data_IF_519932231189
#
_entry.id   IF_519932231189
#
_cell.length_a   1.000
_cell.length_b   1.000
_cell.length_c   1.000
_cell.angle_alpha   90.00
_cell.angle_beta   90.00
_cell.angle_gamma   90.00
#
_symmetry.space_group_name_H-M   'P 1'
#
loop_
_entity.id
_entity.type
_entity.pdbx_description
1 polymer ?
#
# COMPACT_ATOMS: atom_id res chain seq x y z
N UNK A 1 -40.65 -36.75 -29.62
CA UNK A 1 -40.66 -37.59 -28.53
C UNK A 1 -39.69 -38.35 -28.69
N UNK A 2 -38.99 -37.76 -27.52
CA UNK A 2 -39.12 -37.43 -25.82
C UNK A 2 -37.28 -36.86 -25.64
N UNK A 3 -37.26 -35.82 -24.61
CA UNK A 3 -36.34 -36.19 -23.61
C UNK A 3 -34.97 -35.54 -24.55
N UNK A 4 -33.89 -34.00 -23.83
CA UNK A 4 -33.94 -33.77 -22.40
C UNK A 4 -33.15 -32.82 -22.57
N UNK A 5 -33.74 -31.53 -21.42
CA UNK A 5 -32.92 -30.55 -21.22
C UNK A 5 -31.46 -31.15 -20.51
N UNK A 6 -30.63 -30.87 -20.73
CA UNK A 6 -29.10 -31.08 -19.48
C UNK A 6 -28.73 -30.28 -19.32
N UNK A 7 -28.38 -29.14 -18.23
CA UNK A 7 -27.69 -28.31 -17.63
C UNK A 7 -26.82 -27.51 -18.13
N UNK A 8 -27.35 -25.90 -18.19
CA UNK A 8 -26.92 -25.05 -18.34
C UNK A 8 -26.57 -24.39 -17.10
N UNK A 9 -24.79 -24.93 -16.09
CA UNK A 9 -24.59 -24.59 -15.32
C UNK A 9 -23.32 -25.17 -15.96
N UNK A 10 -22.02 -24.27 -15.69
CA UNK A 10 -20.52 -24.70 -15.84
C UNK A 10 -19.76 -24.46 -17.11
N UNK A 11 -19.72 -22.88 -17.73
CA UNK A 11 -18.62 -22.75 -18.20
C UNK A 11 -17.67 -21.28 -17.41
N UNK A 12 -16.72 -21.82 -16.31
CA UNK A 12 -15.58 -21.15 -15.76
C UNK A 12 -14.87 -21.60 -17.26
N UNK A 13 -14.47 -19.86 -17.84
CA UNK A 13 -12.98 -20.18 -18.60
C UNK A 13 -13.20 -18.77 -18.77
N UNK A 14 -12.32 -18.15 -18.11
CA UNK A 14 -10.20 -17.60 -18.25
C UNK A 14 -10.64 -16.57 -19.74
N UNK A 15 -9.46 -15.64 -19.19
CA UNK A 15 -8.66 -14.83 -20.42
C UNK A 15 -9.49 -13.47 -19.75
N UNK A 16 -9.12 -12.80 -18.72
CA UNK A 16 -7.94 -12.11 -18.80
C UNK A 16 -7.21 -11.75 -17.72
N UNK A 17 -6.92 -12.75 -16.59
CA UNK A 17 -5.64 -12.43 -15.63
C UNK A 17 -4.25 -12.48 -16.16
N UNK A 18 -4.34 -10.38 -16.41
CA UNK A 18 -3.54 -10.25 -16.84
C UNK A 18 -2.28 -10.19 -15.87
N UNK A 19 -1.52 -11.13 -15.85
CA UNK A 19 -0.68 -11.85 -14.99
C UNK A 19 0.79 -10.77 -15.41
N UNK A 20 0.55 -9.37 -15.20
CA UNK A 20 1.47 -8.24 -15.44
C UNK A 20 3.00 -8.85 -14.26
N UNK A 21 3.82 -9.39 -15.41
CA UNK A 21 4.93 -10.38 -14.54
C UNK A 21 5.77 -8.72 -14.07
N UNK A 22 5.43 -8.52 -13.02
CA UNK A 22 6.04 -7.24 -11.89
C UNK A 22 7.89 -7.53 -12.37
N UNK A 23 8.81 -6.65 -13.10
CA UNK A 23 9.63 -6.66 -13.20
C UNK A 23 9.97 -6.31 -11.50
N UNK A 24 11.25 -7.20 -10.86
CA UNK A 24 11.57 -6.40 -9.37
C UNK A 24 11.80 -5.04 -9.65
N UNK A 25 11.09 -4.20 -8.79
CA UNK A 25 11.39 -2.81 -8.64
C UNK A 25 12.78 -2.73 -7.83
N UNK A 26 13.83 -2.19 -7.29
CA UNK A 26 14.50 -1.87 -6.69
C UNK A 26 14.66 -2.41 -5.63
N UNK A 27 15.12 -3.45 -4.90
CA UNK A 27 14.64 -4.09 -3.49
C UNK A 27 15.57 -3.15 -2.42
N UNK A 28 15.88 -2.16 -2.70
CA UNK A 28 16.76 -1.02 -1.94
C UNK A 28 15.41 -0.06 -1.54
N UNK A 29 15.20 0.45 -3.14
CA UNK A 29 14.01 1.21 -3.08
C UNK A 29 12.57 1.13 -1.88
N UNK A 30 12.44 -0.65 -2.53
CA UNK A 30 11.33 -1.15 -1.79
C UNK A 30 11.71 -1.41 -0.16
N UNK A 31 12.79 -1.68 0.27
CA UNK A 31 13.29 -1.47 1.52
C UNK A 31 13.13 -0.21 2.16
N UNK A 32 13.61 0.91 1.69
CA UNK A 32 13.50 2.22 1.98
C UNK A 32 11.77 2.67 2.41
N UNK A 33 11.11 2.18 1.38
CA UNK A 33 9.76 2.65 0.94
C UNK A 33 8.97 1.41 2.31
N UNK A 34 9.34 0.51 2.95
CA UNK A 34 8.71 -0.13 3.77
C UNK A 34 9.37 0.85 5.10
N UNK A 35 10.35 1.08 5.49
CA UNK A 35 11.26 1.95 6.68
C UNK A 35 10.56 3.18 6.97
N UNK A 36 10.26 3.70 5.85
CA UNK A 36 9.43 4.82 5.72
C UNK A 36 8.38 4.79 6.66
N UNK A 37 7.42 3.49 5.47
CA UNK A 37 5.81 3.73 6.43
C UNK A 37 6.30 3.27 7.67
N UNK A 38 7.30 2.56 8.59
CA UNK A 38 7.22 1.84 9.81
C UNK A 38 7.48 3.46 10.43
N UNK A 39 8.41 4.41 10.02
CA UNK A 39 8.61 5.52 10.98
C UNK A 39 7.34 6.34 10.81
N UNK A 40 6.57 6.55 10.09
CA UNK A 40 5.26 7.00 9.88
C UNK A 40 4.12 6.66 10.87
N UNK A 41 4.33 5.17 10.48
CA UNK A 41 3.41 4.59 11.88
C UNK A 41 3.72 4.86 13.29
N UNK A 42 4.76 4.72 13.52
CA UNK A 42 5.19 5.18 15.00
C UNK A 42 5.60 6.60 14.89
N UNK A 43 5.96 7.17 14.43
CA UNK A 43 5.47 8.77 14.60
C UNK A 43 3.95 9.17 14.60
N UNK A 44 2.68 8.55 14.04
CA UNK A 44 1.37 8.43 13.99
C UNK A 44 1.16 7.72 15.80
N UNK A 45 1.70 6.99 15.79
CA UNK A 45 2.04 6.62 17.41
C UNK A 45 2.22 7.32 18.88
N UNK A 46 2.71 8.27 18.21
CA UNK A 46 4.01 9.26 19.23
C UNK A 46 2.74 10.35 19.29
N UNK A 47 2.32 11.23 18.01
CA UNK A 47 1.40 11.99 17.64
C UNK A 47 -0.23 11.76 19.03
N UNK A 48 -0.81 10.41 18.33
CA UNK A 48 -1.53 10.16 19.23
C UNK A 48 -1.58 9.91 20.69
N UNK A 49 -0.59 9.66 21.12
CA UNK A 49 0.09 9.68 22.85
C UNK A 49 0.54 10.81 23.47
N UNK A 50 0.83 11.71 22.60
CA UNK A 50 0.89 13.14 23.24
C UNK A 50 0.17 13.90 23.67
N UNK A 51 0.33 14.09 24.66
CA UNK A 51 -0.89 15.04 26.10
C UNK A 51 -0.78 16.14 26.32
N UNK A 52 1.24 16.55 26.12
CA UNK A 52 1.61 17.32 26.76
C UNK A 52 1.67 18.66 25.74
N UNK A 53 0.96 20.14 26.34
CA UNK A 53 0.83 20.67 25.15
C UNK A 53 2.61 21.75 24.45
N UNK A 54 3.42 21.45 25.24
CA UNK A 54 4.26 21.71 25.15
C UNK A 54 5.36 20.87 24.08
N UNK A 55 4.80 19.90 23.63
CA UNK A 55 5.31 18.82 22.99
C UNK A 55 4.53 18.47 22.14
N UNK A 56 3.06 18.70 21.88
CA UNK A 56 2.46 19.02 20.76
C UNK A 56 2.73 19.02 19.59
N UNK A 57 3.13 20.38 19.46
CA UNK A 57 4.12 20.88 17.86
C UNK A 57 5.29 19.91 17.60
N UNK A 58 5.63 19.28 18.30
CA UNK A 58 6.72 18.56 17.96
C UNK A 58 6.55 17.06 17.53
N UNK A 59 5.26 16.76 18.02
CA UNK A 59 4.46 15.74 17.73
C UNK A 59 4.01 15.50 16.15
N UNK A 60 3.30 17.27 16.31
CA UNK A 60 3.16 17.08 14.92
C UNK A 60 4.24 17.43 13.69
N UNK A 61 5.54 17.65 13.62
CA UNK A 61 6.32 18.38 13.14
C UNK A 61 6.71 16.63 12.41
N UNK A 62 7.24 16.32 14.04
CA UNK A 62 7.69 14.73 13.56
C UNK A 62 6.51 13.60 12.45
N UNK A 63 5.17 13.77 12.64
CA UNK A 63 4.51 13.10 12.19
C UNK A 63 4.68 13.37 10.42
N UNK A 64 4.20 14.80 10.33
CA UNK A 64 4.53 15.57 8.93
C UNK A 64 6.03 14.70 8.14
N UNK A 65 6.45 15.27 8.90
CA UNK A 65 7.96 14.93 8.38
C UNK A 65 8.14 13.38 7.76
N UNK A 66 8.17 12.60 8.99
CA UNK A 66 7.99 11.14 8.30
C UNK A 66 6.65 10.70 6.80
N UNK A 67 5.41 11.69 7.21
CA UNK A 67 4.60 10.83 5.80
C UNK A 67 5.08 11.85 4.79
N UNK A 68 5.55 12.88 4.60
CA UNK A 68 6.10 13.79 3.73
C UNK A 68 7.88 12.27 2.93
N UNK A 69 8.55 12.01 4.37
CA UNK A 69 8.96 11.03 3.46
C UNK A 69 8.82 9.45 2.81
N UNK A 70 7.67 8.76 3.58
CA UNK A 70 6.62 7.91 2.70
C UNK A 70 6.64 8.56 1.68
N UNK A 71 5.92 9.31 1.26
CA UNK A 71 5.25 9.77 0.29
C UNK A 71 6.12 10.15 -0.99
N UNK A 72 7.36 10.83 -0.83
CA UNK A 72 8.39 11.20 -1.49
C UNK A 72 8.83 9.59 -1.73
N UNK A 73 9.41 9.04 -1.35
CA UNK A 73 9.49 7.64 -1.87
C UNK A 73 8.37 6.44 -2.43
N UNK A 74 7.18 6.93 -1.73
CA UNK A 74 6.39 6.24 -2.77
C UNK A 74 6.14 6.74 -4.41
N UNK A 75 6.25 7.98 -4.36
CA UNK A 75 6.52 8.89 -5.62
C UNK A 75 7.85 8.35 -6.62
N UNK A 76 8.74 7.84 -6.04
CA UNK A 76 10.18 7.38 -6.48
C UNK A 76 9.77 6.09 -6.55
N UNK A 77 9.06 4.88 -6.30
CA UNK A 77 9.25 3.52 -6.50
C UNK A 77 7.96 3.38 -7.57
N UNK A 78 7.11 4.79 -7.73
CA UNK A 78 6.03 4.63 -8.68
C UNK A 78 6.70 4.33 -10.13
N UNK A 79 7.32 6.00 -10.32
CA UNK A 79 8.25 6.11 -11.22
C UNK A 79 9.30 4.84 -11.44
N UNK A 80 9.63 4.49 -10.99
CA UNK A 80 10.46 2.99 -11.38
C UNK A 80 9.29 1.86 -11.80
N UNK A 81 8.26 2.00 -11.99
CA UNK A 81 7.21 0.98 -12.15
C UNK A 81 6.86 0.35 -11.36
N UNK A 82 6.89 0.37 -9.88
CA UNK A 82 6.88 -0.70 -8.95
C UNK A 82 5.26 -0.31 -8.45
N UNK A 83 3.87 -0.88 -8.57
CA UNK A 83 3.06 -0.65 -8.52
C UNK A 83 2.10 -0.43 -6.77
N UNK A 84 1.99 0.23 -7.03
CA UNK A 84 1.06 0.53 -5.74
C UNK A 84 0.20 0.20 -5.05
N UNK A 85 -0.09 -0.84 -5.12
CA UNK A 85 -1.09 -2.28 -5.29
C UNK A 85 -0.54 -2.78 -4.41
N UNK A 86 0.96 -2.96 -4.09
CA UNK A 86 1.54 -4.12 -3.22
C UNK A 86 1.88 -2.60 -1.71
N UNK A 87 2.34 -1.36 -2.18
CA UNK A 87 2.63 -0.57 -1.27
C UNK A 87 1.78 0.28 -0.29
N UNK A 88 0.58 -0.08 -0.34
CA UNK A 88 -0.54 0.98 0.43
C UNK A 88 -1.12 0.32 1.80
N UNK A 89 -1.40 0.74 2.78
CA UNK A 89 -1.90 0.37 4.01
C UNK A 89 -3.32 0.27 3.21
N UNK A 90 -4.13 -0.83 3.32
CA UNK A 90 -5.81 -0.77 3.60
C UNK A 90 -5.85 0.41 4.25
N UNK A 91 -7.14 1.20 3.64
CA UNK A 91 -7.82 2.42 3.99
C UNK A 91 -8.85 1.78 5.45
N UNK A 92 -8.10 2.34 6.69
CA UNK A 92 -8.79 1.57 8.57
C UNK A 92 -9.99 2.69 8.29
N UNK A 93 -11.21 2.01 7.74
CA UNK A 93 -12.31 2.73 7.73
C UNK A 93 -12.65 2.71 9.54
#
# INVERSE_FOLDING_TARGET
MLASVIATVGTRLNLVQEVVESQPGDPELLALVEEARREWEDARGYFNSVSDPDLIDHAVYVNQAAEKRFMYLLKQARSQGIQSSSLLPRPQA
#
